data_IF_087777795322
#
_entry.id   IF_087777795322
#
_cell.length_a   1.000
_cell.length_b   1.000
_cell.length_c   1.000
_cell.angle_alpha   90.00
_cell.angle_beta   90.00
_cell.angle_gamma   90.00
#
_symmetry.space_group_name_H-M   'P 1'
#
loop_
_entity.id
_entity.type
_entity.pdbx_description
1 polymer ?
#
# COMPACT_ATOMS: atom_id res chain seq x y z
N UNK A 1 -8.19 -2.51 11.26
CA UNK A 1 -7.68 -3.73 10.69
C UNK A 1 -6.71 -3.56 11.61
N UNK A 2 -6.26 -4.99 11.97
CA UNK A 2 -4.75 -4.60 12.69
C UNK A 2 -3.73 -5.92 11.60
N UNK A 3 -2.65 -5.82 11.77
CA UNK A 3 -1.52 -6.93 10.56
C UNK A 3 -2.08 -8.34 10.67
N UNK A 4 -2.66 -8.68 11.65
CA UNK A 4 -3.04 -10.43 11.23
C UNK A 4 -4.64 -10.24 10.62
N UNK A 5 -5.38 -9.77 10.33
CA UNK A 5 -6.29 -9.46 9.86
C UNK A 5 -6.13 -9.32 8.04
N UNK A 6 -5.21 -8.57 8.00
CA UNK A 6 -4.81 -8.22 6.47
C UNK A 6 -4.06 -9.62 5.97
N UNK A 7 -3.62 -10.90 6.45
CA UNK A 7 -3.19 -12.00 6.11
C UNK A 7 -4.92 -13.24 5.71
N UNK A 8 -5.99 -12.41 6.08
CA UNK A 8 -6.95 -13.36 6.29
C UNK A 8 -7.86 -12.65 4.87
N UNK A 9 -7.12 -10.96 4.53
CA UNK A 9 -8.02 -11.27 3.01
C UNK A 9 -7.67 -12.02 2.04
N UNK A 10 -8.75 -11.64 1.28
CA UNK A 10 -8.75 -12.60 -0.52
C UNK A 10 -7.14 -11.96 -1.29
N UNK A 11 -7.01 -10.59 -0.58
CA UNK A 11 -5.73 -9.51 -1.38
C UNK A 11 -4.63 -10.57 -2.11
N UNK A 12 -3.87 -10.42 -3.27
CA UNK A 12 -2.78 -10.61 -3.84
C UNK A 12 -1.64 -10.43 -2.85
N UNK A 13 -0.54 -11.19 -2.63
CA UNK A 13 0.35 -11.29 -1.54
C UNK A 13 0.82 -9.80 -1.86
N UNK A 14 1.20 -9.14 -3.32
CA UNK A 14 1.77 -7.70 -3.20
C UNK A 14 1.21 -6.70 -2.61
N UNK A 15 -0.32 -6.75 -2.91
CA UNK A 15 -0.98 -5.95 -2.01
C UNK A 15 -1.14 -5.78 -0.57
N UNK A 16 -0.84 -6.96 -0.12
CA UNK A 16 -0.76 -7.06 1.33
C UNK A 16 0.65 -6.36 1.72
N UNK A 17 2.12 -6.88 0.96
CA UNK A 17 3.19 -6.31 1.08
C UNK A 17 3.13 -4.62 1.39
N UNK A 18 3.13 -3.99 0.10
CA UNK A 18 2.79 -2.33 0.32
C UNK A 18 1.62 -2.02 1.21
N UNK A 19 0.36 -2.70 1.40
CA UNK A 19 -0.10 -2.35 2.78
C UNK A 19 0.43 -2.12 4.10
N UNK A 20 1.05 -3.61 4.24
CA UNK A 20 1.95 -3.25 5.54
C UNK A 20 2.95 -2.28 5.28
N UNK A 21 3.69 -1.96 4.16
CA UNK A 21 4.86 -0.81 4.34
C UNK A 21 3.93 0.32 4.54
N UNK A 22 3.08 0.81 3.93
CA UNK A 22 2.42 1.97 3.95
C UNK A 22 1.58 2.00 5.84
N UNK A 23 1.37 1.18 6.58
CA UNK A 23 0.90 0.82 7.64
C UNK A 23 2.15 1.39 8.51
N UNK A 24 3.38 0.77 8.25
CA UNK A 24 4.50 1.24 9.17
C UNK A 24 5.05 2.27 8.89
N UNK A 25 5.05 2.92 7.97
CA UNK A 25 5.23 4.53 7.70
C UNK A 25 4.28 5.56 8.00
N UNK A 26 3.25 5.24 8.18
CA UNK A 26 2.25 6.39 8.64
C UNK A 26 2.17 6.53 9.52
N UNK A 27 1.68 8.01 9.45
CA UNK A 27 1.38 8.79 11.22
C UNK A 27 0.48 8.43 11.73
N UNK A 28 0.30 9.28 12.99
CA UNK A 28 -0.88 9.26 13.87
C UNK A 28 -2.42 9.25 13.25
N UNK A 29 -2.53 9.72 12.16
CA UNK A 29 -3.44 10.14 11.52
C UNK A 29 -3.74 9.48 10.29
N UNK A 30 -3.07 8.21 10.22
CA UNK A 30 -2.67 6.84 9.17
C UNK A 30 -2.54 7.91 7.61
N UNK A 31 -1.85 8.68 7.82
CA UNK A 31 -1.87 9.27 6.51
C UNK A 31 -0.18 8.97 6.29
N UNK A 32 0.37 8.82 4.82
CA UNK A 32 1.88 8.72 4.04
C UNK A 32 1.67 9.24 2.52
N UNK A 33 2.69 9.33 2.43
CA UNK A 33 3.01 9.99 0.92
C UNK A 33 4.30 9.20 0.84
N UNK A 34 4.86 8.25 0.64
CA UNK A 34 6.07 7.67 0.13
C UNK A 34 5.82 7.30 -1.55
N UNK A 35 7.14 7.79 -2.40
CA UNK A 35 6.89 7.68 -3.63
C UNK A 35 7.04 6.02 -3.79
N UNK A 36 6.13 6.36 -4.67
CA UNK A 36 6.30 4.44 -5.56
C UNK A 36 7.74 3.96 -6.14
N UNK A 37 8.51 4.60 -6.56
CA UNK A 37 9.90 4.09 -6.48
C UNK A 37 10.61 4.01 -5.29
N UNK A 38 10.49 4.83 -4.25
CA UNK A 38 10.96 4.32 -2.93
C UNK A 38 10.63 3.09 -2.42
N UNK A 39 8.79 2.54 -2.71
CA UNK A 39 8.17 1.79 -2.05
C UNK A 39 8.38 0.53 -2.87
N UNK A 40 9.00 0.63 -4.25
CA UNK A 40 9.39 -0.58 -4.88
C UNK A 40 10.71 -1.17 -4.91
N UNK A 41 11.56 0.03 -4.47
CA UNK A 41 13.27 -0.07 -4.01
C UNK A 41 13.03 -0.97 -2.45
N UNK A 42 12.34 -0.44 -1.83
CA UNK A 42 12.30 -0.97 -0.25
C UNK A 42 11.39 -2.20 -0.35
N UNK A 43 10.82 -2.90 -0.78
CA UNK A 43 10.00 -3.74 -1.04
C UNK A 43 10.42 -4.75 -2.05
N UNK A 44 11.81 -4.44 -2.56
CA UNK A 44 12.27 -5.31 -4.01
C UNK A 44 11.21 -5.57 -4.67
N UNK A 45 10.44 -4.81 -5.35
CA UNK A 45 9.15 -4.71 -6.14
C UNK A 45 9.68 -3.92 -7.31
N UNK A 46 8.78 -4.68 -8.47
CA UNK A 46 8.97 -3.62 -9.77
C UNK A 46 8.26 -2.47 -9.87
N UNK A 47 8.04 -1.30 -9.55
CA UNK A 47 7.60 -0.26 -10.14
C UNK A 47 6.12 -0.31 -10.77
N UNK A 48 6.00 -1.19 -11.28
CA UNK A 48 4.51 -1.93 -12.35
C UNK A 48 4.22 -2.74 -11.27
N UNK A 49 4.39 -3.72 -10.07
CA UNK A 49 4.02 -4.14 -9.38
C UNK A 49 3.74 -3.38 -8.13
N UNK A 50 4.24 -2.28 -8.20
CA UNK A 50 3.63 -1.53 -6.77
C UNK A 50 2.61 -0.78 -7.12
N UNK A 51 2.26 -0.62 -8.36
CA UNK A 51 1.47 0.02 -9.22
C UNK A 51 -0.11 -1.06 -8.93
N UNK A 52 0.05 -1.67 -9.62
CA UNK A 52 -0.94 -2.86 -9.25
C UNK A 52 -1.52 -3.04 -7.99
N UNK A 53 -0.34 -3.17 -7.24
CA UNK A 53 -0.45 -3.48 -5.55
C UNK A 53 -1.55 -2.16 -5.05
N UNK A 54 -1.19 -1.10 -5.44
CA UNK A 54 -1.67 -0.15 -4.80
C UNK A 54 -3.18 0.28 -5.36
N UNK A 55 -3.50 -0.32 -6.95
CA UNK A 55 -4.53 -0.28 -7.67
C UNK A 55 -5.62 -1.41 -7.07
N UNK A 56 -4.90 -2.57 -6.21
CA UNK A 56 -5.83 -3.83 -6.08
C UNK A 56 -6.48 -3.18 -4.29
N UNK A 57 -5.33 -2.52 -3.28
CA UNK A 57 -5.60 -1.90 -2.30
C UNK A 57 -6.97 -0.88 -2.62
N UNK A 58 -6.97 -0.39 -3.65
CA UNK A 58 -7.69 0.85 -3.68
C UNK A 58 -9.00 0.37 -4.04
N UNK A 59 -9.36 -0.54 -5.28
CA UNK A 59 -10.48 -1.04 -5.51
C UNK A 59 -11.30 -2.29 -4.59
N UNK A 60 -10.26 -2.15 -3.31
CA UNK A 60 -10.71 -3.20 -2.29
C UNK A 60 -11.00 -2.63 -1.00
N UNK A 61 -10.75 -1.06 -0.97
CA UNK A 61 -11.12 -0.16 -0.45
C UNK A 61 -10.28 0.22 0.92
N UNK A 62 -9.28 -0.57 1.10
CA UNK A 62 -8.29 -0.07 2.16
C UNK A 62 -7.36 0.49 2.17
N UNK A 63 -7.22 1.30 0.94
CA UNK A 63 -6.38 2.82 0.73
C UNK A 63 -7.14 3.32 0.03
N UNK A 64 -6.65 4.81 0.01
CA UNK A 64 -7.17 6.39 -0.80
C UNK A 64 -6.23 6.87 -1.29
N UNK A 65 -6.16 7.12 -2.79
CA UNK A 65 -4.88 8.21 -2.67
C UNK A 65 -5.79 9.59 -2.89
N UNK A 66 -4.88 10.46 -2.23
CA UNK A 66 -5.17 11.94 -2.71
C UNK A 66 -3.90 12.15 -3.58
N UNK A 67 -4.89 12.49 -4.77
CA UNK A 67 -4.31 13.04 -5.67
C UNK A 67 -4.29 14.71 -5.22
N UNK A 68 -3.00 15.32 -4.82
CA UNK A 68 -3.09 16.58 -4.45
C UNK A 68 -2.24 17.12 -5.89
N UNK A 69 -3.67 17.36 -6.93
CA UNK A 69 -3.86 18.41 -7.99
C UNK A 69 -3.03 19.55 -7.65
N UNK A 70 -1.77 20.07 -8.32
CA UNK A 70 -0.95 21.39 -8.06
C UNK A 70 -1.74 21.65 -9.44
#
# INVERSE_FOLDING_TARGET
MTRKEIYETELPHRAVAVYLYLETRADRERTCYPAIGTIARELHLSVSTVKRAIHDLECAGFITKKAEMA
#
